data_IF_678667658410
#
_entry.id   IF_678667658410
#
_cell.length_a   1.000
_cell.length_b   1.000
_cell.length_c   1.000
_cell.angle_alpha   90.00
_cell.angle_beta   90.00
_cell.angle_gamma   90.00
#
_symmetry.space_group_name_H-M   'P 1'
#
loop_
_entity.id
_entity.type
_entity.pdbx_description
1 polymer ?
#
# COMPACT_ATOMS: atom_id res chain seq x y z
N UNK A 1 -9.63 31.33 -8.90
CA UNK A 1 -8.81 30.58 -9.57
C UNK A 1 -7.85 30.89 -9.60
N UNK A 2 -6.62 30.31 -8.83
CA UNK A 2 -5.23 30.59 -8.12
C UNK A 2 -4.48 30.21 -9.10
N UNK A 3 -3.57 30.89 -9.78
CA UNK A 3 -2.52 30.55 -10.47
C UNK A 3 -1.85 29.06 -10.03
N UNK A 4 -1.98 29.18 -9.03
CA UNK A 4 -1.28 27.44 -8.23
C UNK A 4 -1.68 26.24 -9.27
N UNK A 5 -3.88 26.15 -9.24
CA UNK A 5 -4.75 25.72 -10.03
C UNK A 5 -3.89 25.49 -11.33
N UNK A 6 -3.63 26.40 -12.35
CA UNK A 6 -3.15 26.38 -13.66
C UNK A 6 -1.95 25.78 -13.45
N UNK A 7 -0.84 25.53 -12.79
CA UNK A 7 0.37 24.77 -12.70
C UNK A 7 0.49 23.64 -12.40
N UNK A 8 -0.13 23.55 -11.93
CA UNK A 8 -0.95 21.79 -11.07
C UNK A 8 -1.43 21.41 -11.82
N UNK A 9 -2.58 21.89 -12.53
CA UNK A 9 -3.05 21.02 -13.58
C UNK A 9 -2.42 20.42 -15.27
N UNK A 10 -1.52 21.68 -15.67
CA UNK A 10 -0.80 21.40 -16.62
C UNK A 10 0.80 20.59 -16.46
N UNK A 11 1.32 20.62 -15.74
CA UNK A 11 2.64 19.69 -15.01
C UNK A 11 1.75 18.28 -15.25
N UNK A 12 0.90 17.97 -14.73
CA UNK A 12 0.54 16.54 -14.41
C UNK A 12 -0.45 16.19 -16.16
N UNK A 13 -0.50 17.22 -16.24
CA UNK A 13 -1.20 16.25 -17.79
C UNK A 13 -0.57 15.77 -18.73
N UNK A 14 1.51 16.05 -19.02
CA UNK A 14 1.98 15.78 -19.53
C UNK A 14 2.78 14.43 -19.27
N UNK A 15 2.75 13.67 -18.14
CA UNK A 15 3.50 13.11 -17.71
C UNK A 15 3.40 11.56 -17.75
N UNK A 16 1.51 11.58 -18.60
CA UNK A 16 0.96 10.07 -18.54
C UNK A 16 0.63 9.40 -19.73
N UNK A 17 0.91 9.96 -21.01
CA UNK A 17 0.96 9.65 -22.44
C UNK A 17 1.81 8.63 -23.42
N UNK A 18 2.97 8.30 -22.71
CA UNK A 18 3.46 7.03 -23.60
C UNK A 18 4.20 5.93 -23.16
N UNK A 19 3.42 4.81 -23.48
CA UNK A 19 3.82 3.62 -23.11
C UNK A 19 5.09 3.18 -24.04
N UNK A 20 6.71 3.24 -23.75
CA UNK A 20 7.66 2.90 -23.42
C UNK A 20 8.38 1.84 -22.44
N UNK A 21 9.09 1.28 -23.58
CA UNK A 21 9.72 -0.14 -22.44
C UNK A 21 10.38 0.38 -20.84
N UNK A 22 11.13 1.39 -21.02
CA UNK A 22 11.73 1.73 -19.79
C UNK A 22 10.45 2.03 -18.64
N UNK A 23 9.47 2.38 -19.09
CA UNK A 23 8.12 2.44 -18.91
C UNK A 23 7.80 1.26 -18.06
N UNK A 24 7.28 0.49 -19.21
CA UNK A 24 7.19 -1.20 -18.25
C UNK A 24 7.92 -1.89 -17.30
N UNK A 25 9.57 -1.60 -17.98
CA UNK A 25 10.52 -1.94 -16.85
C UNK A 25 10.18 -1.77 -15.29
N UNK A 26 9.68 0.19 -15.12
CA UNK A 26 9.56 0.51 -13.98
C UNK A 26 8.43 0.17 -13.10
N UNK A 27 7.10 -0.46 -14.15
CA UNK A 27 5.68 -1.04 -13.09
C UNK A 27 6.42 -2.47 -12.52
N UNK A 28 7.23 -3.18 -13.38
CA UNK A 28 7.86 -4.52 -12.89
C UNK A 28 8.68 -4.76 -12.18
N UNK A 29 9.46 -3.34 -11.51
CA UNK A 29 10.33 -3.60 -10.89
C UNK A 29 9.35 -3.17 -9.09
N UNK A 30 8.73 -2.35 -9.62
CA UNK A 30 7.33 -1.89 -8.18
C UNK A 30 6.68 -2.60 -8.13
N UNK A 31 6.25 -3.45 -8.71
CA UNK A 31 4.88 -4.35 -8.58
C UNK A 31 6.08 -5.86 -8.01
N UNK A 32 7.07 -5.86 -8.49
CA UNK A 32 7.90 -6.83 -7.62
C UNK A 32 8.01 -6.70 -6.11
N UNK A 33 8.41 -5.13 -5.51
CA UNK A 33 8.64 -4.94 -4.38
C UNK A 33 7.59 -4.99 -3.44
N UNK A 34 5.80 -4.68 -4.44
CA UNK A 34 4.96 -5.39 -3.57
C UNK A 34 4.58 -6.47 -3.45
N UNK A 35 4.85 -7.45 -4.14
CA UNK A 35 5.03 -9.23 -4.10
C UNK A 35 5.94 -9.62 -3.23
N UNK A 36 7.08 -8.90 -2.81
CA UNK A 36 7.40 -8.92 -1.90
C UNK A 36 7.22 -8.73 -0.39
N UNK A 37 6.58 -7.54 -0.09
CA UNK A 37 6.08 -7.04 0.59
C UNK A 37 4.48 -8.05 1.01
N UNK A 38 4.23 -8.79 -0.20
CA UNK A 38 2.83 -9.40 0.49
C UNK A 38 3.52 -11.05 0.57
N UNK A 39 4.62 -11.02 0.42
CA UNK A 39 5.43 -12.46 1.13
C UNK A 39 5.16 -12.41 2.23
N UNK A 40 6.40 -11.53 2.86
CA UNK A 40 6.90 -11.52 3.81
C UNK A 40 5.76 -10.67 4.96
N UNK A 41 4.60 -10.05 5.21
CA UNK A 41 3.38 -9.85 5.37
C UNK A 41 2.66 -11.50 6.21
N UNK A 42 2.82 -12.23 4.83
CA UNK A 42 2.40 -13.38 5.43
C UNK A 42 3.67 -14.42 6.59
N UNK A 43 4.64 -13.97 6.03
CA UNK A 43 5.81 -14.61 7.00
C UNK A 43 5.82 -14.00 8.76
N UNK A 44 5.39 -12.65 8.64
CA UNK A 44 5.52 -12.38 9.95
C UNK A 44 3.79 -12.28 10.79
N UNK A 45 2.93 -12.86 10.04
CA UNK A 45 1.56 -13.50 10.79
C UNK A 45 1.88 -15.26 11.05
N UNK A 46 2.59 -16.14 10.56
CA UNK A 46 3.25 -16.82 10.71
C UNK A 46 3.78 -16.82 12.03
N UNK A 47 4.81 -15.97 11.90
CA UNK A 47 5.80 -15.95 13.40
C UNK A 47 4.98 -15.18 14.55
N UNK A 48 4.06 -14.09 14.30
CA UNK A 48 3.65 -13.79 15.17
C UNK A 48 2.35 -14.79 15.74
N UNK A 49 2.07 -15.87 15.34
CA UNK A 49 1.01 -16.96 15.69
C UNK A 49 -0.38 -17.28 15.00
N UNK A 50 -0.73 -16.06 14.13
CA UNK A 50 -1.54 -16.23 12.92
C UNK A 50 -1.30 -17.50 12.00
N UNK A 51 -1.17 -18.89 12.35
CA UNK A 51 -0.72 -19.82 11.53
C UNK A 51 -2.16 -19.91 10.64
N UNK A 52 -3.25 -20.15 11.18
CA UNK A 52 -4.10 -19.99 10.32
C UNK A 52 -4.25 -19.03 8.72
N UNK A 53 -4.42 -17.92 9.52
CA UNK A 53 -5.05 -17.30 8.67
C UNK A 53 -3.54 -17.36 7.54
N UNK A 54 -1.96 -17.42 7.73
CA UNK A 54 -1.49 -17.83 7.27
C UNK A 54 -1.27 -18.53 6.15
N UNK A 55 -1.93 -19.60 6.41
CA UNK A 55 -1.65 -21.06 5.87
C UNK A 55 -2.86 -20.91 4.47
N UNK A 56 -4.05 -20.07 4.96
CA UNK A 56 -5.12 -19.83 4.21
C UNK A 56 -4.45 -18.80 3.54
N UNK A 57 -3.68 -17.75 3.06
CA UNK A 57 -3.60 -16.92 2.41
C UNK A 57 -2.56 -17.03 1.03
N UNK A 58 -1.79 -17.85 1.86
CA UNK A 58 -0.81 -18.48 1.13
C UNK A 58 -0.92 -19.32 0.18
N UNK A 59 -2.55 -19.95 0.13
CA UNK A 59 -2.80 -20.76 -0.74
C UNK A 59 -3.28 -19.79 -1.95
N UNK A 60 -4.02 -18.50 -2.13
CA UNK A 60 -3.96 -17.36 -2.79
C UNK A 60 -3.41 -16.30 -3.14
N UNK A 61 -1.86 -16.74 -2.70
CA UNK A 61 -0.99 -15.40 -3.09
C UNK A 61 -0.62 -15.23 -4.47
N UNK A 62 -0.56 -16.29 -5.62
CA UNK A 62 -0.90 -16.03 -6.81
C UNK A 62 -1.98 -14.61 -7.01
N UNK A 63 -3.41 -14.81 -6.52
CA UNK A 63 -4.30 -13.78 -7.27
C UNK A 63 -4.32 -12.58 -5.93
N UNK A 64 -3.56 -12.91 -4.89
CA UNK A 64 -3.04 -11.10 -4.40
C UNK A 64 -2.11 -10.64 -5.04
N UNK A 65 -0.92 -11.10 -5.65
CA UNK A 65 -0.20 -10.94 -6.51
C UNK A 65 -0.85 -10.10 -7.52
N UNK A 66 -1.39 -10.69 -8.25
CA UNK A 66 -1.82 -10.73 -9.48
C UNK A 66 -2.91 -9.23 -9.07
N UNK A 67 -3.94 -9.01 -7.91
CA UNK A 67 -4.38 -7.70 -7.66
C UNK A 67 -3.52 -7.02 -7.02
N UNK A 68 -2.21 -7.20 -6.92
CA UNK A 68 -1.09 -5.66 -7.06
C UNK A 68 -0.80 -5.14 -8.04
N UNK A 69 -0.49 -6.30 -9.16
CA UNK A 69 0.25 -6.02 -10.53
C UNK A 69 -0.82 -5.13 -11.09
N UNK A 70 -2.09 -5.75 -11.21
CA UNK A 70 -3.49 -4.82 -11.46
C UNK A 70 -4.00 -3.47 -10.98
N UNK A 71 -3.34 -2.96 -10.07
CA UNK A 71 -3.71 -2.19 -9.67
C UNK A 71 -2.57 -0.82 -9.62
N UNK A 72 -1.60 -1.82 -9.84
CA UNK A 72 0.05 -0.58 -10.02
C UNK A 72 0.02 -0.17 -12.03
N UNK A 73 -1.32 -1.06 -12.55
CA UNK A 73 -1.30 -1.37 -13.97
C UNK A 73 -2.15 -0.03 -14.88
N UNK A 74 -2.74 -0.05 -13.86
CA UNK A 74 -4.46 0.89 -14.03
C UNK A 74 -4.65 2.33 -14.19
N UNK A 75 -3.08 2.76 -14.12
CA UNK A 75 -3.02 4.01 -14.46
C UNK A 75 -3.56 5.17 -13.55
N UNK A 76 -4.31 4.77 -12.48
CA UNK A 76 -5.13 5.65 -11.78
C UNK A 76 -3.81 5.81 -10.53
N UNK A 77 -2.49 6.18 -10.72
CA UNK A 77 -1.42 6.74 -9.59
C UNK A 77 -2.08 8.07 -9.11
N UNK A 78 -3.34 8.76 -9.76
CA UNK A 78 -3.56 9.65 -9.57
C UNK A 78 -4.75 9.61 -7.89
N UNK A 79 -5.14 8.29 -8.06
CA UNK A 79 -5.85 7.97 -6.78
C UNK A 79 -5.20 7.35 -5.37
N UNK A 80 -3.69 7.29 -5.53
CA UNK A 80 -2.87 6.82 -4.52
C UNK A 80 -2.11 7.60 -3.55
N UNK A 81 -2.95 9.19 -3.94
CA UNK A 81 -2.82 10.22 -2.67
C UNK A 81 -3.48 10.52 -1.62
N UNK A 82 -2.53 10.45 -0.57
CA UNK A 82 -3.88 10.80 0.92
C UNK A 82 -2.94 11.47 1.55
N UNK A 83 -3.72 12.99 2.08
CA UNK A 83 -2.80 13.64 3.19
C UNK A 83 -3.82 13.39 4.53
N UNK A 84 -2.83 12.80 5.35
CA UNK A 84 -3.71 12.60 6.59
C UNK A 84 -4.09 13.74 7.11
N UNK A 85 -3.48 15.15 7.04
CA UNK A 85 -3.86 16.10 8.05
C UNK A 85 -4.96 16.95 7.57
N UNK A 86 -4.71 16.79 5.81
CA UNK A 86 -6.11 17.82 4.75
C UNK A 86 -7.08 16.68 5.20
N UNK A 87 -6.89 15.24 4.87
CA UNK A 87 -8.02 14.21 4.47
C UNK A 87 -8.35 14.57 2.57
N UNK A 88 -7.67 15.02 1.82
CA UNK A 88 -7.98 15.10 0.64
C UNK A 88 -6.73 14.31 -0.03
N UNK A 89 -7.05 13.62 -1.26
CA UNK A 89 -6.45 13.13 -2.47
C UNK A 89 -5.66 14.43 -3.42
N UNK A 90 -5.20 13.59 -4.38
CA UNK A 90 -5.33 14.68 -5.77
C UNK A 90 -6.50 15.54 -6.43
N UNK A 91 -6.60 17.05 -6.51
CA UNK A 91 -7.99 17.37 -6.81
C UNK A 91 -8.80 16.66 -8.17
N UNK A 92 -9.76 16.67 -7.76
CA UNK A 92 -10.63 16.25 -9.00
C UNK A 92 -10.52 14.69 -8.93
N UNK A 93 -9.93 13.78 -8.19
CA UNK A 93 -9.92 12.39 -7.84
C UNK A 93 -10.26 11.87 -6.25
N UNK A 94 -10.55 10.58 -6.55
CA UNK A 94 -10.58 9.67 -4.95
C UNK A 94 -9.80 9.58 -4.74
N UNK A 95 -9.16 9.52 -3.34
CA UNK A 95 -8.08 9.65 -2.72
C UNK A 95 -7.67 7.98 -2.35
N UNK A 96 -6.70 7.88 -1.68
CA UNK A 96 -6.34 6.30 -1.97
C UNK A 96 -7.36 5.60 -0.47
N UNK A 97 -7.74 6.46 0.35
CA UNK A 97 -8.29 5.74 1.81
C UNK A 97 -9.98 5.35 0.80
N UNK A 98 -10.61 6.10 0.15
CA UNK A 98 -11.64 5.89 -0.56
C UNK A 98 -11.65 5.07 -1.70
N UNK A 99 -10.32 4.35 -2.47
CA UNK A 99 -10.09 3.41 -3.14
C UNK A 99 -9.76 2.35 -2.66
N UNK A 100 -9.17 2.24 -1.41
CA UNK A 100 -8.73 1.15 -0.34
C UNK A 100 -10.13 0.05 -0.16
N UNK A 101 -11.26 1.52 0.16
CA UNK A 101 -12.18 0.90 0.37
C UNK A 101 -13.53 0.20 -0.39
N UNK A 102 -13.25 0.60 -1.63
CA UNK A 102 -13.43 0.07 -2.53
C UNK A 102 -13.09 -0.84 -2.89
N UNK A 103 -12.05 -1.25 -2.68
CA UNK A 103 -11.28 -2.56 -3.17
C UNK A 103 -11.56 -3.74 -2.08
N UNK A 104 -11.45 -3.38 -0.98
CA UNK A 104 -11.86 -4.03 0.36
C UNK A 104 -13.02 -4.60 -0.05
N UNK A 105 -13.92 -3.94 -0.24
CA UNK A 105 -15.12 -4.08 0.16
C UNK A 105 -15.84 -4.84 -1.04
N UNK A 106 -15.32 -4.76 -2.24
CA UNK A 106 -15.27 -5.38 -3.78
C UNK A 106 -14.44 -7.16 -3.26
N UNK A 107 -14.03 -7.07 -2.83
CA UNK A 107 -12.70 -8.51 -2.21
C UNK A 107 -13.86 -9.25 -1.31
N UNK A 108 -14.89 -8.57 -0.13
CA UNK A 108 -15.72 -9.03 0.60
C UNK A 108 -16.92 -9.74 0.03
N UNK A 109 -17.20 -8.69 -1.07
CA UNK A 109 -18.42 -9.07 -2.03
C UNK A 109 -18.62 -10.09 -2.82
N UNK A 110 -16.87 -10.39 -3.34
CA UNK A 110 -16.80 -11.42 -3.97
C UNK A 110 -17.02 -12.46 -3.57
N UNK A 111 -16.14 -12.80 -2.38
CA UNK A 111 -16.10 -13.61 -1.27
C UNK A 111 -17.06 -14.44 -0.90
N UNK A 112 -18.05 -13.51 -0.62
CA UNK A 112 -19.50 -13.59 -0.14
C UNK A 112 -20.51 -14.35 -1.79
N UNK A 113 -20.12 -13.93 -2.70
CA UNK A 113 -20.53 -14.25 -4.34
C UNK A 113 -19.84 -15.85 -4.26
N UNK A 114 -19.08 -16.29 -3.65
CA UNK A 114 -18.00 -17.12 -3.34
C UNK A 114 -16.87 -18.00 -4.70
N UNK A 115 -16.76 -16.45 -5.43
CA UNK A 115 -15.38 -15.95 -6.78
C UNK A 115 -14.20 -15.67 -5.70
N UNK A 116 -13.89 -16.78 -4.89
CA UNK A 116 -12.70 -16.69 -3.76
C UNK A 116 -11.39 -16.57 -4.34
N UNK A 117 -11.25 -16.07 -5.78
CA UNK A 117 -10.34 -15.69 -6.71
C UNK A 117 -9.78 -13.96 -7.04
N UNK A 118 -11.25 -13.90 -7.48
CA UNK A 118 -11.27 -12.53 -7.44
C UNK A 118 -11.53 -11.81 -6.54
N UNK A 119 -11.94 -11.96 -5.39
CA UNK A 119 -11.93 -11.81 -3.73
C UNK A 119 -10.51 -11.51 -3.41
N UNK A 120 -9.54 -12.16 -3.61
CA UNK A 120 -8.24 -12.19 -3.61
C UNK A 120 -7.66 -11.45 -4.02
N UNK A 121 -7.90 -11.18 -5.48
CA UNK A 121 -7.46 -10.46 -6.23
C UNK A 121 -7.84 -8.74 -5.95
N UNK A 122 -9.00 -8.50 -5.30
CA UNK A 122 -9.37 -7.05 -5.02
C UNK A 122 -8.98 -7.33 -3.80
N UNK A 123 -8.39 -7.76 -2.78
CA UNK A 123 -7.48 -7.80 -1.52
C UNK A 123 -5.78 -7.55 -2.10
N UNK A 124 -5.93 -8.03 -2.57
CA UNK A 124 -4.20 -7.64 -3.21
C UNK A 124 -4.03 -6.44 -3.95
N UNK A 125 -5.26 -6.09 -4.84
CA UNK A 125 -5.56 -4.10 -5.04
C UNK A 125 -5.65 -3.26 -3.80
N UNK A 126 -6.54 -3.55 -2.64
CA UNK A 126 -6.35 -2.92 -1.56
C UNK A 126 -5.13 -3.27 -0.87
N UNK A 127 -4.42 -3.98 -0.71
CA UNK A 127 -3.07 -4.06 0.22
C UNK A 127 -2.11 -2.69 -1.19
N UNK A 128 -2.05 -3.33 -2.18
CA UNK A 128 -0.94 -2.07 -2.50
C UNK A 128 -1.19 -0.80 -2.11
N UNK A 129 -2.27 -0.25 -2.19
CA UNK A 129 -2.62 1.41 -1.40
C UNK A 129 -2.44 1.21 -0.42
N UNK A 130 -2.43 -0.07 0.91
CA UNK A 130 -1.79 0.45 2.30
C UNK A 130 -0.20 0.33 2.32
N UNK A 131 0.47 -0.20 1.22
CA UNK A 131 1.99 -0.66 1.02
C UNK A 131 2.52 0.84 0.51
N UNK A 132 1.82 1.37 -0.79
CA UNK A 132 1.61 3.06 -1.15
C UNK A 132 1.82 3.98 0.06
N UNK A 133 1.05 3.85 1.13
CA UNK A 133 0.82 5.01 1.84
C UNK A 133 1.94 4.58 3.38
N UNK A 134 2.47 3.97 2.72
CA UNK A 134 4.07 3.77 3.29
C UNK A 134 5.03 4.88 3.04
N UNK A 135 4.86 5.17 1.57
CA UNK A 135 5.95 6.08 0.78
C UNK A 135 5.20 7.78 1.08
N UNK A 136 6.37 8.11 1.75
CA UNK A 136 5.76 10.16 2.20
C UNK A 136 5.27 10.97 1.00
N UNK A 137 5.97 10.60 -0.91
CA UNK A 137 5.39 11.43 -1.62
C UNK A 137 3.58 10.89 -1.61
N UNK A 138 3.51 9.63 -1.45
CA UNK A 138 1.79 9.60 -1.47
C UNK A 138 1.04 10.08 -0.66
N UNK A 139 1.75 10.43 0.60
CA UNK A 139 1.01 10.93 1.88
C UNK A 139 1.32 13.08 1.85
N UNK A 140 1.96 13.06 1.02
CA UNK A 140 2.77 14.75 0.85
C UNK A 140 2.95 14.98 -0.57
N UNK A 141 2.12 15.79 -1.43
CA UNK A 141 2.02 16.34 -3.22
C UNK A 141 3.20 17.18 -3.15
N UNK A 142 3.70 17.92 -2.16
CA UNK A 142 4.77 19.06 -2.57
C UNK A 142 5.94 18.19 -2.48
N UNK A 143 5.88 16.86 -1.83
CA UNK A 143 7.57 15.45 -1.90
C UNK A 143 7.55 15.42 -3.18
N UNK A 144 6.35 15.37 -4.40
CA UNK A 144 6.03 14.95 -5.23
C UNK A 144 7.77 15.11 -6.46
N UNK A 145 7.97 16.53 -6.55
CA UNK A 145 9.14 16.64 -6.91
C UNK A 145 10.02 15.83 -6.86
N UNK A 146 10.47 14.87 -5.53
CA UNK A 146 11.51 13.90 -5.43
C UNK A 146 11.36 12.89 -5.74
N UNK A 147 9.86 12.27 -6.10
CA UNK A 147 8.70 10.88 -6.36
C UNK A 147 9.57 10.05 -6.92
N UNK A 148 10.16 10.61 -8.02
CA UNK A 148 10.90 9.56 -9.02
C UNK A 148 12.39 9.26 -8.50
N UNK A 149 12.81 10.11 -7.85
CA UNK A 149 14.68 10.06 -7.63
C UNK A 149 14.30 9.02 -6.47
N UNK A 150 13.47 8.92 -5.48
CA UNK A 150 12.93 7.82 -4.31
C UNK A 150 13.17 6.48 -5.44
N UNK A 151 12.34 6.35 -6.17
CA UNK A 151 11.71 4.89 -7.12
C UNK A 151 12.77 4.72 -7.82
N UNK A 152 13.70 5.73 -8.16
CA UNK A 152 14.67 5.06 -9.50
C UNK A 152 15.66 4.76 -7.79
N UNK A 153 15.70 5.03 -6.64
CA UNK A 153 16.98 4.60 -5.78
C UNK A 153 16.41 3.07 -5.14
N UNK A 154 15.15 3.10 -4.86
CA UNK A 154 14.29 2.15 -4.98
C UNK A 154 14.27 0.71 -5.88
N UNK A 155 15.30 0.82 -6.88
CA UNK A 155 15.53 0.30 -8.08
C UNK A 155 16.71 -0.06 -8.14
N UNK A 156 17.56 0.57 -7.71
CA UNK A 156 18.98 0.34 -7.48
C UNK A 156 19.08 -0.18 -6.70
N UNK A 157 18.70 -0.23 -5.62
CA UNK A 157 18.66 -1.21 -4.14
C UNK A 157 18.10 -2.62 -4.33
N UNK A 158 17.50 -3.07 -5.33
CA UNK A 158 16.12 -3.68 -4.98
C UNK A 158 16.50 -5.19 -4.49
N UNK A 159 17.90 -5.93 -5.28
CA UNK A 159 18.05 -6.66 -4.84
C UNK A 159 18.79 -7.09 -3.31
N UNK A 160 18.71 -5.59 -2.61
CA UNK A 160 19.17 -5.59 -1.53
C UNK A 160 17.92 -5.94 -0.25
N UNK A 161 16.38 -5.94 -1.07
CA UNK A 161 15.22 -5.84 0.06
C UNK A 161 15.37 -6.35 1.20
N UNK A 162 15.71 -7.70 1.23
CA UNK A 162 16.01 -8.57 2.42
C UNK A 162 16.27 -7.98 3.34
N UNK A 163 17.85 -7.03 3.37
CA UNK A 163 18.12 -6.19 4.07
C UNK A 163 17.05 -5.11 4.98
N UNK A 164 15.82 -5.06 4.49
CA UNK A 164 14.55 -4.32 5.13
C UNK A 164 13.75 -5.17 5.40
N UNK A 165 13.61 -6.59 5.36
CA UNK A 165 12.42 -7.60 6.07
C UNK A 165 12.33 -7.57 7.33
N UNK A 166 10.85 -7.38 8.05
CA UNK A 166 10.58 -7.46 9.46
C UNK A 166 10.44 -9.55 9.14
N UNK A 167 11.30 -9.31 10.46
CA UNK A 167 10.52 -10.98 10.96
C UNK A 167 9.37 -11.50 11.53
N UNK A 168 8.79 -9.95 12.58
CA UNK A 168 7.90 -10.38 13.44
C UNK A 168 7.10 -8.85 13.61
N UNK A 169 6.20 -8.82 14.88
CA UNK A 169 5.14 -7.85 15.22
C UNK A 169 4.42 -7.13 13.75
N UNK A 170 3.46 -8.03 13.46
CA UNK A 170 2.60 -7.16 12.47
C UNK A 170 2.06 -5.89 13.61
N UNK A 171 1.81 -4.88 12.71
CA UNK A 171 0.72 -3.93 13.00
C UNK A 171 -1.02 -4.00 13.03
N UNK A 172 -1.37 -4.55 13.63
CA UNK A 172 -2.59 -4.88 13.93
C UNK A 172 -3.73 -4.33 14.69
N UNK A 173 -4.12 -3.20 12.96
CA UNK A 173 -5.37 -2.49 13.75
C UNK A 173 -6.65 -3.01 13.62
N UNK A 174 -7.76 -3.20 14.55
CA UNK A 174 -9.37 -3.11 14.18
C UNK A 174 -9.84 -2.92 13.00
N UNK A 175 -9.64 -2.09 12.56
CA UNK A 175 -10.57 -1.89 11.61
C UNK A 175 -9.48 -1.01 10.30
N UNK A 176 -9.76 -2.24 9.04
CA UNK A 176 -9.23 -1.90 8.18
C UNK A 176 -9.14 -0.85 7.12
N UNK A 177 -9.54 0.01 7.23
CA UNK A 177 -10.01 1.28 6.83
C UNK A 177 -8.85 2.89 7.63
N UNK A 178 -8.20 2.04 8.81
CA UNK A 178 -7.19 2.98 9.11
C UNK A 178 -6.16 2.81 8.50
N UNK A 179 -5.33 1.87 8.29
CA UNK A 179 -3.80 1.66 7.34
C UNK A 179 -3.55 2.94 6.60
N UNK A 180 -4.15 3.06 6.11
CA UNK A 180 -3.93 4.28 4.90
C UNK A 180 -3.52 5.55 5.80
N UNK A 181 -4.13 6.11 6.46
CA UNK A 181 -4.22 7.33 7.53
C UNK A 181 -2.78 7.17 8.33
N UNK A 182 -2.79 6.10 8.98
CA UNK A 182 -2.10 5.68 9.94
C UNK A 182 -0.29 5.66 9.11
N UNK A 183 -0.45 4.82 7.92
CA UNK A 183 0.53 4.93 7.33
C UNK A 183 1.29 6.05 6.95
N UNK A 184 0.10 6.83 6.13
CA UNK A 184 0.54 7.51 5.30
C UNK A 184 1.06 9.23 6.48
N UNK A 185 0.29 9.24 7.87
CA UNK A 185 1.13 10.55 9.04
C UNK A 185 2.60 9.74 9.24
N UNK A 186 2.61 8.34 10.03
CA UNK A 186 3.59 7.45 10.23
C UNK A 186 5.21 7.62 8.97
N UNK A 187 4.34 8.02 7.90
CA UNK A 187 6.02 8.19 6.45
C UNK A 187 5.93 9.69 6.44
N UNK A 188 4.81 10.52 6.82
CA UNK A 188 5.34 12.04 6.55
C UNK A 188 6.32 12.41 8.05
N UNK A 189 6.23 11.77 9.05
CA UNK A 189 7.05 11.72 9.95
C UNK A 189 8.73 11.31 10.14
N UNK A 190 8.41 10.04 9.34
CA UNK A 190 9.64 9.38 9.25
C UNK A 190 10.55 10.11 8.04
N UNK A 191 9.38 10.72 7.30
CA UNK A 191 10.53 12.02 6.38
C UNK A 191 10.75 12.81 6.61
N UNK A 192 10.31 13.76 7.64
CA UNK A 192 10.37 14.72 8.58
C UNK A 192 12.06 14.69 9.52
N UNK A 193 11.85 13.02 9.84
CA UNK A 193 12.76 13.19 10.57
C UNK A 193 14.59 13.08 10.07
N UNK A 194 14.14 12.69 8.51
CA UNK A 194 15.25 12.62 8.43
C UNK A 194 16.04 13.43 7.39
N UNK A 195 14.49 14.57 6.60
CA UNK A 195 15.22 15.42 6.21
C UNK A 195 16.48 16.76 6.91
N UNK A 196 17.09 16.75 7.25
CA UNK A 196 18.64 17.19 7.41
C UNK A 196 19.40 16.88 6.65
N UNK A 197 19.51 15.06 6.42
CA UNK A 197 20.39 14.67 6.35
C UNK A 197 20.66 15.07 4.58
N UNK A 198 22.10 15.69 4.24
CA UNK A 198 21.90 16.11 3.05
C UNK A 198 22.80 15.12 2.25
N UNK A 199 23.16 14.05 2.84
CA UNK A 199 23.99 12.84 1.87
C UNK A 199 21.91 12.43 1.14
N UNK A 200 22.36 12.03 -0.32
CA UNK A 200 21.28 11.90 -0.47
C UNK A 200 20.66 10.27 -0.47
N UNK A 201 21.63 9.34 -0.79
CA UNK A 201 21.56 8.26 -0.53
C UNK A 201 21.10 7.71 0.62
N UNK A 202 22.20 8.78 1.83
CA UNK A 202 21.95 7.68 3.24
C UNK A 202 20.61 8.10 4.22
N UNK A 203 20.23 9.69 3.40
CA UNK A 203 18.65 9.52 3.60
C UNK A 203 17.36 8.47 3.18
N UNK A 204 18.03 8.45 2.03
CA UNK A 204 16.84 7.60 1.11
C UNK A 204 17.29 5.91 2.12
N UNK A 205 18.28 5.81 2.34
CA UNK A 205 18.26 4.26 2.96
C UNK A 205 17.85 4.45 4.14
N UNK A 206 17.83 5.29 4.88
CA UNK A 206 17.25 5.62 6.65
C UNK A 206 15.26 5.70 6.39
N UNK A 207 15.11 6.20 5.50
CA UNK A 207 13.89 6.23 5.38
C UNK A 207 13.19 4.70 4.59
N UNK A 208 13.60 4.39 4.04
CA UNK A 208 13.50 2.88 3.37
C UNK A 208 13.72 1.51 4.71
N UNK A 209 14.37 1.66 5.37
CA UNK A 209 14.70 0.94 6.75
C UNK A 209 13.54 1.52 7.64
N UNK A 210 12.77 2.26 7.32
CA UNK A 210 11.81 2.32 8.16
C UNK A 210 10.20 2.02 7.49
N UNK A 211 9.99 2.45 6.24
CA UNK A 211 9.02 2.23 5.53
C UNK A 211 8.68 0.83 4.97
N UNK A 212 9.66 0.06 4.59
CA UNK A 212 9.69 -1.18 3.97
C UNK A 212 9.19 -2.15 5.37
N UNK A 213 9.86 -2.07 6.64
CA UNK A 213 9.39 -2.84 7.36
C UNK A 213 7.55 -2.02 7.81
N UNK A 214 7.50 -1.01 8.21
CA UNK A 214 6.26 -0.60 8.22
C UNK A 214 5.25 -1.11 7.20
N UNK A 215 5.51 -1.45 5.54
CA UNK A 215 4.55 -1.83 4.60
C UNK A 215 4.36 -3.66 4.49
N UNK A 216 5.15 -3.98 5.70
CA UNK A 216 4.82 -5.52 5.46
C UNK A 216 4.58 -5.96 6.74
N UNK A 217 4.71 -4.64 8.12
CA UNK A 217 3.77 -5.21 9.15
C UNK A 217 2.41 -4.42 8.95
N UNK A 218 2.27 -3.65 8.22
CA UNK A 218 0.79 -3.02 8.21
C UNK A 218 0.05 -3.90 7.26
N UNK A 219 0.88 -4.47 6.23
CA UNK A 219 -0.04 -5.67 5.00
C UNK A 219 0.04 -6.69 5.74
N UNK A 220 0.42 -7.57 7.01
CA UNK A 220 -0.35 -8.36 7.97
C UNK A 220 -1.23 -8.10 8.22
N UNK A 221 -1.35 -7.07 9.29
CA UNK A 221 -2.67 -6.26 9.89
C UNK A 221 -3.88 -6.65 9.20
N UNK A 222 -3.88 -5.79 7.81
CA UNK A 222 -4.75 -6.17 7.18
C UNK A 222 -5.18 -7.60 6.22
N UNK A 223 -3.82 -7.96 6.04
CA UNK A 223 -4.67 -9.73 6.09
C UNK A 223 -5.19 -10.05 6.90
N UNK A 224 -4.70 -9.95 8.48
CA UNK A 224 -5.54 -10.65 9.21
C UNK A 224 -6.99 -9.95 9.66
N UNK A 225 -7.54 -8.71 9.29
CA UNK A 225 -8.63 -8.33 9.05
C UNK A 225 -9.26 -8.67 7.90
N UNK A 226 -9.12 -9.17 7.19
CA UNK A 226 -9.75 -9.85 5.56
C UNK A 226 -9.84 -11.11 5.99
N UNK A 227 -8.76 -11.91 6.78
CA UNK A 227 -9.32 -13.25 7.21
C UNK A 227 -10.53 -13.26 7.94
N UNK A 228 -10.20 -12.25 9.06
CA UNK A 228 -11.54 -12.78 10.15
C UNK A 228 -12.55 -11.77 10.19
N UNK A 229 -12.65 -11.13 8.78
CA UNK A 229 -13.97 -10.70 8.10
C UNK A 229 -14.33 -11.94 6.98
N UNK A 230 -13.80 -12.72 6.68
CA UNK A 230 -14.42 -13.90 5.68
C UNK A 230 -14.80 -15.32 6.79
N UNK A 231 -14.22 -15.73 7.67
CA UNK A 231 -14.48 -16.84 8.78
C UNK A 231 -14.97 -16.48 9.50
N UNK A 232 -15.56 -15.49 10.22
CA UNK A 232 -16.66 -14.86 11.15
C UNK A 232 -18.11 -14.96 10.60
N UNK A 233 -18.85 -15.99 11.29
CA UNK A 233 -20.57 -16.04 10.73
C UNK A 233 -20.95 -14.65 10.83
N UNK A 234 -21.10 -14.11 9.47
CA UNK A 234 -22.25 -12.75 9.67
C UNK A 234 -23.55 -13.05 10.20
N UNK A 235 -23.66 -12.89 11.42
CA UNK A 235 -24.88 -13.59 12.13
C UNK A 235 -24.52 -13.42 14.08
N UNK A 236 -23.34 -13.28 14.02
CA UNK A 236 -23.64 -13.40 15.77
C UNK A 236 -23.56 -11.63 16.33
N UNK A 237 -25.11 -11.25 16.30
CA UNK A 237 -25.80 -10.43 17.21
C UNK A 237 -25.14 -10.88 18.40
N UNK A 238 -24.50 -10.09 19.04
CA UNK A 238 -23.94 -9.70 20.48
C UNK A 238 -25.39 -9.80 21.28
N UNK A 239 -26.48 -10.89 21.07
CA UNK A 239 -27.23 -11.03 22.60
C UNK A 239 -26.28 -11.50 23.69
N UNK A 240 -26.00 -10.70 23.97
CA UNK A 240 -25.55 -11.34 25.80
C UNK A 240 -24.69 -9.52 26.23
N UNK A 241 -26.03 -8.52 26.69
CA UNK A 241 -25.86 -7.72 27.75
C UNK A 241 -27.11 -7.49 28.67
N UNK A 242 -27.65 -8.80 29.34
CA UNK A 242 -28.53 -8.87 30.47
C UNK A 242 -27.87 -8.17 31.67
#
# INVERSE_FOLDING_TARGET
MDIIERIYGKSFKTILWVINPFKKYFVETLCEVHMFINKRALEIMKNDGYVEAYDFLSEYLHQINTGVYWADQDFKSREHFYNPYTYKGLYGCKNSRQRFGRYYGCAKVYWDSGDKEMAMTYLGAAVHLVQDSTVPQHGNVHLLKNHRNFENWIKKVHDNFESFAAIKDGIYLDNPYMYIEKNARDAIAIYRRYSTIRDRQERYYRIAGQIFPMAQRTTAGCFLNFYNDIIKPKGTIDMLKN
#
